data_IF_055677413339
#
_entry.id   IF_055677413339
#
_cell.length_a   1.000
_cell.length_b   1.000
_cell.length_c   1.000
_cell.angle_alpha   90.00
_cell.angle_beta   90.00
_cell.angle_gamma   90.00
#
_symmetry.space_group_name_H-M   'P 1'
#
loop_
_entity.id
_entity.type
_entity.pdbx_description
1 polymer ?
#
# COMPACT_ATOMS: atom_id res chain seq x y z
N UNK A 1 -28.69 -1.96 2.89
CA UNK A 1 -28.10 -1.07 3.93
C UNK A 1 -28.70 0.58 3.31
N UNK A 2 -29.12 1.36 3.75
CA UNK A 2 -28.75 2.77 3.16
C UNK A 2 -27.60 3.13 2.99
N UNK A 3 -27.59 3.92 2.21
CA UNK A 3 -26.07 4.29 1.99
C UNK A 3 -25.38 5.93 2.90
N UNK A 4 -25.06 5.27 3.98
CA UNK A 4 -24.07 6.21 4.67
C UNK A 4 -23.25 7.30 3.82
N UNK A 5 -24.14 7.96 3.62
CA UNK A 5 -23.70 9.66 3.20
C UNK A 5 -24.00 10.99 3.83
N UNK A 6 -22.92 11.01 4.34
CA UNK A 6 -22.79 12.24 5.33
C UNK A 6 -22.81 13.66 4.28
N UNK A 7 -23.97 13.91 4.68
CA UNK A 7 -24.44 15.60 3.91
C UNK A 7 -23.59 16.88 4.33
N UNK A 8 -22.80 16.51 5.08
CA UNK A 8 -21.81 17.59 5.98
C UNK A 8 -21.05 17.08 5.74
N UNK A 9 -20.59 16.32 4.95
CA UNK A 9 -19.11 16.15 4.49
C UNK A 9 -18.25 17.20 3.67
N UNK A 10 -17.52 18.21 3.62
CA UNK A 10 -16.58 19.34 3.24
C UNK A 10 -15.94 18.45 2.15
N UNK A 11 -16.78 18.81 1.01
CA UNK A 11 -15.60 17.94 -0.16
C UNK A 11 -14.05 18.46 -0.67
N UNK A 12 -13.69 19.12 0.15
CA UNK A 12 -12.17 19.72 0.24
C UNK A 12 -11.24 18.43 -0.02
N UNK A 13 -10.87 18.13 -0.87
CA UNK A 13 -9.97 16.96 -0.83
C UNK A 13 -8.42 18.16 -0.52
N UNK A 14 -7.67 17.21 0.38
CA UNK A 14 -6.58 17.52 0.78
C UNK A 14 -5.25 17.55 0.22
N UNK A 15 -5.53 17.94 -0.76
CA UNK A 15 -4.50 18.15 -2.20
C UNK A 15 -2.85 18.37 -1.47
N UNK A 16 -2.70 19.14 -0.64
CA UNK A 16 -1.02 19.19 0.06
C UNK A 16 -0.52 17.68 0.62
N UNK A 17 -1.87 16.88 1.44
CA UNK A 17 -1.67 15.48 2.14
C UNK A 17 -1.24 14.27 1.25
N UNK A 18 -1.62 14.66 -0.28
CA UNK A 18 -1.85 13.69 -1.27
C UNK A 18 -1.15 13.59 -1.93
N UNK A 19 -0.35 14.92 -2.53
CA UNK A 19 1.21 15.23 -2.52
C UNK A 19 1.96 14.64 -2.05
N UNK A 20 2.40 15.29 -0.89
CA UNK A 20 3.59 14.83 -0.26
C UNK A 20 3.37 13.14 -0.14
N UNK A 21 2.60 12.30 0.34
CA UNK A 21 2.46 11.14 0.52
C UNK A 21 2.52 10.33 -0.73
N UNK A 22 2.05 11.25 -1.91
CA UNK A 22 2.44 10.29 -3.69
C UNK A 22 3.65 10.24 -3.88
N UNK A 23 4.81 11.63 -3.53
CA UNK A 23 6.37 11.45 -3.25
C UNK A 23 7.10 11.26 -2.42
N UNK A 24 6.13 10.56 -1.26
CA UNK A 24 7.24 10.18 -0.14
C UNK A 24 7.07 8.34 -0.71
N UNK A 25 5.75 8.02 -1.12
CA UNK A 25 5.89 6.42 -1.80
C UNK A 25 6.52 6.16 -2.88
N UNK A 26 6.62 7.14 -3.93
CA UNK A 26 7.54 7.03 -5.03
C UNK A 26 9.08 6.97 -5.04
N UNK A 27 9.40 7.82 -3.72
CA UNK A 27 10.50 7.94 -3.17
C UNK A 27 11.36 7.01 -2.62
N UNK A 28 10.39 6.04 -1.47
CA UNK A 28 10.26 4.68 -1.31
C UNK A 28 10.31 3.79 -2.11
N UNK A 29 9.71 3.47 -3.31
CA UNK A 29 9.50 2.55 -4.23
C UNK A 29 11.28 2.30 -5.26
N UNK A 30 11.52 3.93 -5.79
CA UNK A 30 12.42 3.93 -6.10
C UNK A 30 13.91 3.75 -5.25
N UNK A 31 14.12 4.17 -4.21
CA UNK A 31 14.97 4.08 -3.44
C UNK A 31 14.97 2.01 -2.93
N UNK A 32 14.23 1.52 -2.68
CA UNK A 32 13.99 -0.15 -3.05
C UNK A 32 14.67 -0.74 -4.10
N UNK A 33 14.31 -0.11 -5.10
CA UNK A 33 13.94 -0.82 -6.32
C UNK A 33 15.69 -0.93 -6.88
N UNK A 34 16.41 0.53 -6.63
CA UNK A 34 17.81 1.36 -7.63
C UNK A 34 18.85 0.79 -5.69
N UNK A 35 18.49 0.52 -4.71
CA UNK A 35 19.13 0.25 -4.35
C UNK A 35 20.04 1.38 -3.24
N UNK A 36 18.95 2.66 -3.57
CA UNK A 36 19.24 4.33 -2.77
C UNK A 36 18.80 4.87 -1.92
N UNK A 37 20.07 4.19 -0.70
CA UNK A 37 19.19 4.29 0.80
C UNK A 37 18.61 6.10 1.15
N UNK A 38 19.86 6.86 0.52
CA UNK A 38 19.17 7.93 0.81
C UNK A 38 17.89 8.78 0.12
N UNK A 39 17.00 7.69 -0.95
CA UNK A 39 15.88 7.92 -1.04
C UNK A 39 14.96 7.32 -0.49
N UNK A 40 15.43 5.73 0.32
CA UNK A 40 14.81 5.41 1.62
C UNK A 40 14.66 6.40 2.78
N UNK A 41 15.13 6.60 2.70
CA UNK A 41 15.64 8.06 3.83
C UNK A 41 14.73 9.56 4.02
N UNK A 42 14.72 9.63 2.79
CA UNK A 42 14.09 10.98 2.48
C UNK A 42 12.48 11.00 1.69
N UNK A 43 11.95 9.41 1.46
CA UNK A 43 10.82 8.44 1.76
C UNK A 43 9.97 8.51 2.96
N UNK A 44 11.00 7.92 4.04
CA UNK A 44 10.40 7.79 5.53
C UNK A 44 10.69 9.12 5.64
N UNK A 45 11.14 10.26 6.02
CA UNK A 45 11.09 11.76 5.94
C UNK A 45 9.69 12.16 6.03
N UNK A 46 9.53 12.28 4.01
CA UNK A 46 8.16 12.20 3.76
C UNK A 46 7.11 12.19 4.26
N UNK A 47 7.27 10.30 4.09
CA UNK A 47 5.83 9.80 5.67
C UNK A 47 5.62 10.31 6.72
N UNK A 48 6.70 10.87 7.66
CA UNK A 48 6.63 11.69 9.03
C UNK A 48 6.00 12.90 8.63
N UNK A 49 6.55 13.76 7.47
CA UNK A 49 5.66 14.82 7.14
C UNK A 49 4.30 15.07 6.75
N UNK A 50 3.87 13.63 5.81
CA UNK A 50 2.33 13.76 5.84
C UNK A 50 2.03 13.26 7.11
N UNK A 51 1.88 12.51 7.88
CA UNK A 51 1.65 12.41 9.57
C UNK A 51 1.36 14.15 10.05
N UNK A 52 1.91 14.67 9.55
CA UNK A 52 2.29 16.48 10.37
C UNK A 52 1.41 17.14 9.72
N UNK A 53 1.41 16.82 8.85
CA UNK A 53 -0.29 17.53 7.36
C UNK A 53 -1.43 16.92 8.00
N UNK A 54 -1.73 16.13 8.03
CA UNK A 54 -2.91 15.08 8.41
C UNK A 54 -2.96 15.42 9.92
N UNK A 55 -2.26 15.82 10.84
CA UNK A 55 -2.63 15.90 12.30
C UNK A 55 -2.77 17.65 12.37
N UNK A 56 -3.03 18.66 11.13
CA UNK A 56 -3.07 20.04 10.88
C UNK A 56 -3.98 20.14 10.26
N UNK A 57 -4.46 18.99 9.73
CA UNK A 57 -5.53 19.73 8.12
C UNK A 57 -7.02 19.74 8.92
N UNK A 58 -7.61 20.63 8.43
CA UNK A 58 -9.45 20.40 8.56
C UNK A 58 -10.00 19.81 7.86
N UNK A 59 -9.66 19.02 7.21
CA UNK A 59 -10.17 17.67 5.86
C UNK A 59 -8.91 16.90 5.94
N UNK A 60 -8.69 16.38 6.70
CA UNK A 60 -7.64 15.00 6.60
C UNK A 60 -8.22 13.96 5.91
N UNK A 61 -7.30 13.31 5.15
CA UNK A 61 -7.93 12.24 4.44
C UNK A 61 -8.52 10.23 5.16
N UNK A 62 -8.03 10.82 6.28
CA UNK A 62 -8.36 9.39 7.31
C UNK A 62 -8.35 10.48 8.92
N UNK A 63 -9.70 10.55 9.05
CA UNK A 63 -9.19 11.47 10.74
C UNK A 63 -8.39 10.77 11.66
N UNK A 64 -7.27 10.88 12.23
CA UNK A 64 -6.29 10.53 13.41
C UNK A 64 -6.92 9.97 14.71
N UNK A 65 -8.12 10.88 14.68
CA UNK A 65 -8.87 9.95 16.30
C UNK A 65 -9.18 8.50 15.71
N UNK A 66 -9.61 7.94 14.29
CA UNK A 66 -9.46 6.20 14.37
C UNK A 66 -8.33 5.73 14.65
N UNK A 67 -7.37 6.02 14.87
CA UNK A 67 -5.59 5.38 15.14
C UNK A 67 -5.58 5.38 16.75
N UNK A 68 -6.59 5.70 17.05
CA UNK A 68 -6.83 5.80 18.86
C UNK A 68 -7.08 4.78 19.12
N UNK A 69 -8.09 3.98 18.14
CA UNK A 69 -8.94 2.59 18.38
C UNK A 69 -7.63 1.71 18.26
N UNK A 70 -7.43 0.71 19.04
CA UNK A 70 -6.25 -0.35 18.61
C UNK A 70 -7.10 -1.25 17.88
N UNK A 71 -8.27 -1.40 17.78
CA UNK A 71 -8.57 -2.19 16.82
C UNK A 71 -8.71 -1.83 15.09
N UNK A 72 -8.56 -0.45 15.54
CA UNK A 72 -8.77 -0.06 13.75
C UNK A 72 -7.12 -0.09 13.25
N UNK A 73 -6.31 0.27 14.40
CA UNK A 73 -4.56 -0.08 13.94
C UNK A 73 -3.82 -1.23 13.48
N UNK A 74 -4.74 -2.32 14.74
CA UNK A 74 -4.53 -4.04 14.53
C UNK A 74 -4.95 -4.00 13.29
N UNK A 75 -6.01 -3.83 13.28
CA UNK A 75 -6.66 -4.34 11.72
C UNK A 75 -6.14 -4.13 10.34
N UNK A 76 -5.53 -2.19 10.16
CA UNK A 76 -4.50 -1.97 9.30
C UNK A 76 -3.31 -2.45 8.86
N UNK A 77 -2.77 -3.00 10.55
CA UNK A 77 -1.62 -3.62 10.73
C UNK A 77 -1.54 -4.91 9.79
N UNK A 78 -2.73 -5.29 10.71
CA UNK A 78 -3.02 -6.80 9.85
C UNK A 78 -2.69 -7.38 8.33
N UNK A 79 -3.89 -6.12 7.76
CA UNK A 79 -4.02 -5.79 6.34
C UNK A 79 -2.19 -5.85 5.95
N UNK A 80 -1.52 -4.81 6.19
CA UNK A 80 -0.78 -4.16 5.78
C UNK A 80 0.33 -5.39 5.50
N UNK A 81 0.62 -6.43 6.44
CA UNK A 81 1.24 -7.88 6.77
C UNK A 81 0.69 -8.57 5.99
N UNK A 82 -0.02 -8.36 5.59
CA UNK A 82 -0.97 -9.53 5.21
C UNK A 82 -0.74 -9.14 3.29
N UNK A 83 -0.81 -8.28 2.83
CA UNK A 83 -0.60 -7.86 1.46
C UNK A 83 0.80 -7.95 1.49
N UNK A 84 1.42 -7.61 2.38
CA UNK A 84 3.18 -7.63 2.00
C UNK A 84 3.94 -8.83 2.15
N UNK A 85 3.23 -10.08 2.46
CA UNK A 85 3.70 -11.38 2.60
C UNK A 85 2.93 -11.88 1.18
N UNK A 86 1.76 -11.41 1.34
CA UNK A 86 1.43 -12.12 -0.26
C UNK A 86 2.09 -11.71 -1.49
N UNK A 87 2.32 -10.00 -1.62
CA UNK A 87 3.39 -9.98 -2.22
C UNK A 87 4.84 -10.63 -2.37
N UNK A 88 5.09 -10.75 -1.34
CA UNK A 88 6.31 -11.45 -1.38
C UNK A 88 6.61 -12.83 -2.04
N UNK A 89 5.26 -13.84 -1.41
CA UNK A 89 5.56 -14.79 -2.01
C UNK A 89 5.00 -14.81 -3.33
N UNK A 90 4.28 -14.55 -3.71
CA UNK A 90 4.24 -14.12 -5.80
C UNK A 90 5.47 -13.70 -6.21
N UNK A 91 6.36 -12.63 -5.41
CA UNK A 91 7.72 -12.32 -6.00
C UNK A 91 8.54 -13.52 -5.98
N UNK A 92 8.68 -13.89 -4.44
CA UNK A 92 9.48 -15.55 -4.40
C UNK A 92 9.39 -16.22 -5.28
N UNK A 93 8.15 -17.00 -5.39
CA UNK A 93 7.20 -18.10 -6.46
C UNK A 93 8.20 -17.52 -7.84
N UNK A 94 7.52 -16.65 -8.28
CA UNK A 94 8.12 -16.11 -10.03
C UNK A 94 10.04 -16.39 -9.62
N UNK A 95 10.08 -16.19 -8.71
CA UNK A 95 11.83 -16.16 -8.94
C UNK A 95 11.64 -17.78 -8.54
N UNK A 96 11.24 -18.61 -7.77
CA UNK A 96 11.62 -19.84 -8.00
C UNK A 96 11.54 -20.82 -9.21
N UNK A 97 10.60 -20.32 -9.84
CA UNK A 97 10.44 -20.85 -11.20
C UNK A 97 11.07 -20.73 -11.98
N UNK A 98 11.35 -19.62 -12.12
CA UNK A 98 12.34 -18.73 -13.11
C UNK A 98 13.66 -19.82 -12.68
N UNK A 99 14.15 -19.56 -11.68
CA UNK A 99 15.79 -19.92 -10.90
C UNK A 99 15.78 -20.96 -10.88
N UNK A 100 15.21 -21.94 -9.79
CA UNK A 100 15.16 -23.55 -10.08
C UNK A 100 14.71 -24.56 -10.58
N UNK A 101 13.32 -23.78 -10.92
CA UNK A 101 12.38 -24.97 -11.92
C UNK A 101 12.80 -24.34 -13.65
N UNK A 102 13.62 -23.61 -13.46
CA UNK A 102 14.12 -23.41 -14.95
C UNK A 102 12.95 -22.59 -16.29
N UNK A 103 12.25 -22.41 -15.53
CA UNK A 103 10.79 -21.60 -16.55
C UNK A 103 11.40 -20.45 -17.04
N UNK A 104 10.66 -20.49 -18.57
CA UNK A 104 11.14 -18.84 -18.81
C UNK A 104 10.08 -18.14 -18.12
N UNK A 105 10.10 -16.76 -18.57
CA UNK A 105 9.31 -15.48 -17.77
C UNK A 105 7.56 -15.76 -18.02
N UNK A 106 7.37 -16.22 -19.55
CA UNK A 106 5.93 -16.40 -19.98
C UNK A 106 5.45 -17.31 -19.17
N UNK A 107 6.26 -18.74 -18.85
CA UNK A 107 6.11 -19.93 -18.26
C UNK A 107 5.29 -19.63 -16.60
N UNK A 108 5.93 -18.80 -16.09
CA UNK A 108 6.41 -18.47 -14.71
C UNK A 108 5.27 -16.93 -14.56
N UNK A 109 4.98 -16.80 -15.76
CA UNK A 109 3.75 -16.14 -15.28
C UNK A 109 2.15 -16.91 -15.90
N UNK A 110 2.56 -18.02 -16.32
CA UNK A 110 1.31 -18.44 -16.44
C UNK A 110 0.66 -19.29 -15.73
N UNK A 111 2.09 -19.83 -14.77
CA UNK A 111 1.94 -20.59 -13.69
C UNK A 111 1.06 -19.71 -12.61
N UNK A 112 0.78 -18.50 -12.70
CA UNK A 112 0.30 -17.89 -11.63
C UNK A 112 -1.24 -17.74 -11.90
N UNK A 113 -1.17 -17.51 -12.84
CA UNK A 113 -3.12 -17.42 -13.65
C UNK A 113 -3.87 -18.62 -12.91
N UNK A 114 -3.91 -19.59 -12.53
CA UNK A 114 -5.15 -20.59 -11.80
C UNK A 114 -5.29 -19.91 -10.52
N UNK A 115 -4.29 -18.86 -10.33
CA UNK A 115 -4.99 -18.35 -8.56
C UNK A 115 -5.57 -17.25 -8.62
N UNK A 116 -5.65 -16.18 -9.65
CA UNK A 116 -6.35 -15.25 -9.99
C UNK A 116 -7.72 -15.55 -10.79
N UNK A 117 -7.53 -16.66 -11.33
CA UNK A 117 -9.19 -17.31 -12.14
C UNK A 117 -10.01 -17.69 -10.44
N UNK A 118 -9.24 -18.63 -10.11
CA UNK A 118 -9.94 -18.98 -8.28
C UNK A 118 -10.49 -18.01 -7.20
N UNK A 119 -9.42 -16.82 -7.49
CA UNK A 119 -9.84 -15.47 -6.62
C UNK A 119 -11.02 -14.78 -7.28
N UNK A 120 -11.31 -14.68 -8.95
CA UNK A 120 -12.09 -14.25 -9.04
C UNK A 120 -13.88 -14.72 -9.25
N UNK A 121 -13.75 -16.28 -9.35
CA UNK A 121 -14.45 -16.62 -9.32
C UNK A 121 -15.32 -17.03 -7.70
N UNK A 122 -14.33 -17.03 -6.53
CA UNK A 122 -14.65 -16.77 -5.39
C UNK A 122 -14.92 -15.66 -4.38
N UNK A 123 -14.84 -14.58 -4.89
CA UNK A 123 -15.23 -13.05 -4.52
C UNK A 123 -16.19 -12.78 -4.88
#
# INVERSE_FOLDING_TARGET
VPESRDPQADTRLDIPGAFVVAVALAALTLGLIDAMPWLVVAGAVLLGVFVVIEMRSDHPLVPPTLFASRVFTAANLVTLVVYAALGGVFFLLVLELQVVAGYSPLQAGMATVPVTILMLLLS
#
